data_IF_528009560820
#
_entry.id   IF_528009560820
#
_cell.length_a   1.000
_cell.length_b   1.000
_cell.length_c   1.000
_cell.angle_alpha   90.00
_cell.angle_beta   90.00
_cell.angle_gamma   90.00
#
_symmetry.space_group_name_H-M   'P 1'
#
loop_
_entity.id
_entity.type
_entity.pdbx_description
1 polymer ?
#
# COMPACT_ATOMS: atom_id res chain seq x y z
N UNK A 1 -16.04 -59.63 52.31
CA UNK A 1 -17.33 -59.17 51.28
C UNK A 1 -17.14 -57.78 50.63
N UNK A 2 -16.13 -57.96 49.67
CA UNK A 2 -16.68 -57.03 48.32
C UNK A 2 -16.39 -55.69 48.64
N UNK A 3 -15.61 -54.99 47.82
CA UNK A 3 -15.99 -53.37 47.20
C UNK A 3 -14.63 -52.72 46.96
N UNK A 4 -14.17 -52.81 45.42
CA UNK A 4 -12.92 -52.37 44.77
C UNK A 4 -14.00 -50.64 44.40
N UNK A 5 -13.42 -50.17 44.48
CA UNK A 5 -13.16 -49.31 43.30
C UNK A 5 -12.33 -47.44 43.75
N UNK A 6 -11.12 -47.20 42.85
CA UNK A 6 -10.44 -46.11 42.23
C UNK A 6 -11.46 -45.00 41.67
N UNK A 7 -11.31 -43.68 41.87
CA UNK A 7 -10.97 -42.57 41.19
C UNK A 7 -11.11 -41.00 41.50
N UNK A 8 -10.21 -40.42 41.74
CA UNK A 8 -10.24 -38.75 41.30
C UNK A 8 -11.18 -37.89 41.17
N UNK A 9 -11.09 -36.95 41.98
CA UNK A 9 -11.20 -35.59 41.49
C UNK A 9 -11.42 -34.33 42.50
N UNK A 10 -10.71 -33.47 42.37
CA UNK A 10 -11.30 -31.75 42.33
C UNK A 10 -11.28 -31.27 43.97
N UNK A 11 -10.33 -30.36 43.70
CA UNK A 11 -10.46 -28.79 44.03
C UNK A 11 -9.94 -28.01 45.64
N UNK A 12 -9.50 -27.12 45.69
CA UNK A 12 -8.98 -26.74 46.47
C UNK A 12 -7.78 -25.68 47.48
N UNK A 13 -7.08 -24.64 46.28
CA UNK A 13 -6.66 -23.63 46.10
C UNK A 13 -6.16 -22.89 47.97
N UNK A 14 -4.92 -22.48 48.03
CA UNK A 14 -4.46 -20.82 48.13
C UNK A 14 -3.37 -20.71 48.40
N UNK A 15 -2.44 -20.06 47.69
CA UNK A 15 -0.73 -19.42 47.67
C UNK A 15 -1.30 -18.29 46.69
N UNK A 16 -0.72 -17.20 47.79
CA UNK A 16 -0.78 -15.70 47.41
C UNK A 16 0.00 -15.12 48.45
N UNK A 17 1.14 -14.57 48.68
CA UNK A 17 1.71 -13.37 48.20
C UNK A 17 2.65 -13.18 48.56
N UNK A 18 4.25 -13.30 47.68
CA UNK A 18 5.85 -12.49 48.00
C UNK A 18 6.05 -12.17 46.99
N UNK A 19 5.76 -12.05 45.41
CA UNK A 19 6.62 -11.16 44.44
C UNK A 19 6.08 -10.52 43.96
N UNK A 20 6.54 -8.86 44.66
CA UNK A 20 5.78 -7.55 43.82
C UNK A 20 6.98 -6.37 44.64
N UNK A 21 8.48 -6.50 44.77
CA UNK A 21 9.04 -5.49 44.94
C UNK A 21 10.03 -5.80 43.78
N UNK A 22 10.44 -6.69 43.31
CA UNK A 22 11.72 -6.91 42.41
C UNK A 22 11.51 -5.69 41.16
N UNK A 23 10.09 -5.73 40.02
CA UNK A 23 9.98 -5.70 38.91
C UNK A 23 10.06 -4.40 38.85
N UNK A 24 9.25 -4.06 39.60
CA UNK A 24 9.47 -2.27 39.71
C UNK A 24 10.89 -1.62 39.74
N UNK A 25 11.96 -2.09 40.25
CA UNK A 25 13.23 -1.43 40.39
C UNK A 25 13.59 -1.95 38.74
N UNK A 26 13.25 -2.59 38.18
CA UNK A 26 14.16 -2.89 36.95
C UNK A 26 13.51 -1.75 36.14
N UNK A 27 11.99 -1.14 35.75
CA UNK A 27 11.80 -0.18 35.16
C UNK A 27 11.83 1.10 35.21
N UNK A 28 12.28 1.53 36.26
CA UNK A 28 12.79 2.64 36.51
C UNK A 28 14.78 2.97 35.83
N UNK A 29 15.70 1.85 35.56
CA UNK A 29 16.61 2.31 35.42
C UNK A 29 16.87 2.03 33.81
N UNK A 30 15.69 1.26 32.94
CA UNK A 30 15.42 1.29 31.52
C UNK A 30 14.95 2.99 31.41
N UNK A 31 14.45 3.42 31.34
CA UNK A 31 13.91 5.04 31.72
C UNK A 31 15.15 5.97 31.67
N UNK A 32 16.31 5.76 32.71
CA UNK A 32 17.50 6.62 32.15
C UNK A 32 18.71 6.71 31.26
N UNK A 33 17.79 5.78 30.39
CA UNK A 33 19.29 6.06 29.01
C UNK A 33 19.08 6.65 27.48
N UNK A 34 17.59 7.45 27.73
CA UNK A 34 17.22 7.17 26.58
C UNK A 34 16.43 8.68 27.12
N UNK A 35 17.38 9.79 26.48
CA UNK A 35 17.29 11.10 26.15
C UNK A 35 18.51 12.22 25.74
N UNK A 36 18.63 12.60 24.56
CA UNK A 36 18.90 13.34 24.12
C UNK A 36 20.93 13.85 23.85
N UNK A 37 21.20 13.57 22.65
CA UNK A 37 21.83 15.13 21.97
C UNK A 37 21.41 15.04 20.31
N UNK A 38 21.09 15.57 20.16
CA UNK A 38 21.26 15.74 18.54
C UNK A 38 20.50 17.16 17.81
N UNK A 39 20.40 18.28 18.07
CA UNK A 39 19.19 19.30 17.65
C UNK A 39 19.84 19.65 16.39
N UNK A 40 19.20 20.19 15.10
CA UNK A 40 18.94 21.75 14.49
C UNK A 40 19.70 21.26 13.17
N UNK A 41 18.60 21.45 12.00
CA UNK A 41 18.29 22.21 11.03
C UNK A 41 17.04 22.28 10.22
N UNK A 42 16.39 22.66 9.95
CA UNK A 42 15.05 22.58 9.45
C UNK A 42 15.54 23.12 7.92
N UNK A 43 15.37 21.95 7.13
CA UNK A 43 15.59 22.24 5.51
C UNK A 43 14.02 22.13 5.53
N UNK A 44 12.88 23.47 4.53
CA UNK A 44 11.73 22.95 4.37
C UNK A 44 11.97 22.90 2.63
N UNK A 45 11.54 21.90 2.45
CA UNK A 45 11.71 21.55 1.07
C UNK A 45 10.82 20.31 0.60
N UNK A 46 9.83 20.67 -0.13
CA UNK A 46 8.66 20.20 -0.98
C UNK A 46 8.35 18.78 -0.13
N UNK A 47 6.90 18.36 0.15
CA UNK A 47 6.08 17.37 0.18
C UNK A 47 6.02 17.15 -1.11
N UNK A 48 6.89 15.19 -1.37
CA UNK A 48 6.38 14.30 -1.93
C UNK A 48 5.37 13.98 -1.73
N UNK A 49 4.01 14.11 -2.09
CA UNK A 49 2.77 13.30 -1.94
C UNK A 49 3.05 12.28 -1.95
N UNK A 50 4.08 11.13 -1.31
CA UNK A 50 4.02 9.36 -1.66
C UNK A 50 3.22 9.21 -1.07
N UNK A 51 1.86 8.70 -1.03
CA UNK A 51 1.01 8.32 -0.10
C UNK A 51 1.37 6.72 -0.29
N UNK A 52 1.76 6.36 0.47
CA UNK A 52 2.20 4.86 0.16
C UNK A 52 0.64 3.84 -0.44
N UNK A 53 0.83 3.01 -1.69
CA UNK A 53 0.15 2.47 -2.31
C UNK A 53 -1.26 1.87 -1.54
N UNK A 54 -0.70 0.99 0.21
CA UNK A 54 -1.65 0.34 0.90
C UNK A 54 -3.02 1.80 0.97
N UNK A 55 -1.93 2.79 1.65
CA UNK A 55 -3.12 4.12 1.85
C UNK A 55 -3.85 4.57 1.30
N UNK A 56 -3.16 4.88 -0.45
CA UNK A 56 -4.38 5.04 -1.51
C UNK A 56 -5.69 4.17 -1.96
N UNK A 57 -5.14 2.70 -1.78
CA UNK A 57 -6.00 1.67 -2.14
C UNK A 57 -7.52 1.83 -1.26
N UNK A 58 -6.52 1.98 0.32
CA UNK A 58 -7.70 1.67 1.21
C UNK A 58 -8.28 3.60 1.18
N UNK A 59 -7.68 4.31 0.88
CA UNK A 59 -8.67 5.51 1.15
C UNK A 59 -9.26 5.66 -0.36
N UNK A 60 -9.28 5.17 -1.23
CA UNK A 60 -10.48 4.97 -2.55
C UNK A 60 -11.29 4.70 -2.60
N UNK A 61 -11.50 3.79 -1.49
CA UNK A 61 -12.36 2.83 -1.21
C UNK A 61 -13.38 3.95 -0.06
N UNK A 62 -12.97 4.50 1.03
CA UNK A 62 -13.60 4.51 1.66
C UNK A 62 -14.18 6.44 1.26
N UNK A 63 -13.80 6.60 0.38
CA UNK A 63 -14.06 7.96 -0.28
C UNK A 63 -15.21 8.44 -1.12
N UNK A 64 -15.54 7.19 -1.69
CA UNK A 64 -16.70 7.36 -2.41
C UNK A 64 -17.42 7.98 -2.33
N UNK A 65 -17.90 8.43 -1.43
CA UNK A 65 -19.31 9.12 -0.95
C UNK A 65 -19.45 10.75 -0.68
N UNK A 66 -18.05 10.71 -1.05
CA UNK A 66 -18.17 12.71 -0.95
C UNK A 66 -17.06 12.89 -2.33
N UNK A 67 -16.77 12.37 -3.19
CA UNK A 67 -16.22 12.47 -4.54
C UNK A 67 -16.88 14.01 -4.98
N UNK A 68 -16.09 14.98 -5.71
CA UNK A 68 -16.55 16.61 -5.99
C UNK A 68 -16.81 15.46 -7.08
N UNK A 69 -17.20 16.73 -8.09
CA UNK A 69 -17.56 16.26 -9.49
C UNK A 69 -16.42 16.55 -10.37
N UNK A 70 -14.99 17.09 -10.00
CA UNK A 70 -14.01 17.51 -10.67
C UNK A 70 -12.78 16.75 -10.06
N UNK A 71 -13.07 15.73 -8.64
CA UNK A 71 -12.09 15.11 -8.33
C UNK A 71 -11.16 13.92 -9.55
N UNK A 72 -10.63 13.50 -9.64
CA UNK A 72 -9.58 12.77 -10.16
C UNK A 72 -10.65 11.37 -10.44
N UNK A 73 -11.24 10.73 -11.17
CA UNK A 73 -11.81 9.26 -11.64
C UNK A 73 -11.52 8.36 -12.76
N UNK A 74 -10.75 7.64 -12.38
CA UNK A 74 -10.44 6.76 -13.48
C UNK A 74 -12.02 5.73 -14.34
N UNK A 75 -11.65 6.57 -15.61
CA UNK A 75 -12.57 6.42 -16.57
C UNK A 75 -12.55 4.90 -17.58
N UNK A 76 -11.48 4.63 -17.53
CA UNK A 76 -10.99 3.63 -18.03
C UNK A 76 -10.24 2.84 -17.95
N UNK A 77 -9.40 1.70 -18.06
CA UNK A 77 -8.03 0.93 -18.02
C UNK A 77 -8.00 -0.24 -18.43
N UNK A 78 -7.03 -0.73 -18.45
CA UNK A 78 -7.02 -2.41 -18.65
C UNK A 78 -8.04 -3.19 -17.86
N UNK A 79 -7.45 -4.76 -18.02
CA UNK A 79 -8.73 -5.78 -17.35
C UNK A 79 -7.92 -5.76 -16.02
N UNK A 80 -8.56 -6.16 -15.27
CA UNK A 80 -8.26 -6.00 -13.95
C UNK A 80 -7.21 -7.00 -13.76
N UNK A 81 -7.26 -8.70 -14.58
CA UNK A 81 -6.18 -9.62 -14.69
C UNK A 81 -5.55 -9.60 -16.13
N UNK A 82 -4.58 -9.25 -15.81
CA UNK A 82 -3.47 -9.68 -17.64
C UNK A 82 -2.53 -10.53 -17.54
N UNK A 83 -2.39 -11.32 -18.75
CA UNK A 83 -1.60 -12.36 -18.84
C UNK A 83 -0.55 -11.78 -19.49
N UNK A 84 0.81 -11.62 -19.86
CA UNK A 84 2.00 -11.26 -20.52
C UNK A 84 2.76 -12.97 -20.87
N UNK A 85 3.54 -12.51 -22.05
CA UNK A 85 4.70 -13.54 -22.17
C UNK A 85 5.93 -13.07 -22.12
N UNK A 86 6.56 -14.08 -21.30
CA UNK A 86 8.57 -13.86 -21.57
C UNK A 86 8.85 -13.10 -22.69
N UNK A 87 9.22 -12.51 -22.28
CA UNK A 87 10.56 -11.69 -23.57
C UNK A 87 9.64 -10.92 -24.49
N UNK A 88 8.46 -10.40 -24.59
CA UNK A 88 7.33 -9.67 -25.07
C UNK A 88 7.10 -8.75 -24.19
N UNK A 89 5.86 -7.56 -24.74
CA UNK A 89 5.60 -6.10 -24.12
C UNK A 89 4.75 -6.75 -23.09
N UNK A 90 4.66 -6.22 -22.04
CA UNK A 90 3.49 -6.71 -20.66
C UNK A 90 3.31 -4.80 -21.05
N UNK A 91 1.85 -4.80 -21.56
CA UNK A 91 1.09 -2.97 -21.94
C UNK A 91 0.09 -3.01 -20.73
N UNK A 92 -0.31 -1.70 -19.60
CA UNK A 92 -1.01 -1.28 -18.68
C UNK A 92 -1.74 -0.12 -19.17
N UNK A 93 -2.80 0.04 -19.46
CA UNK A 93 -3.41 1.24 -19.96
C UNK A 93 -4.48 1.88 -18.65
N UNK A 94 -4.53 3.14 -18.51
CA UNK A 94 -5.50 4.06 -17.70
C UNK A 94 -5.43 5.07 -18.21
N UNK A 95 -6.87 5.80 -17.61
CA UNK A 95 -7.50 6.69 -18.34
C UNK A 95 -7.81 7.59 -17.33
N UNK A 96 -8.28 9.05 -17.18
CA UNK A 96 -7.99 9.66 -15.44
C UNK A 96 -8.92 10.91 -15.99
N UNK A 97 -10.13 11.22 -15.81
CA UNK A 97 -10.51 12.30 -15.86
C UNK A 97 -10.66 12.75 -14.27
N UNK A 98 -10.72 14.63 -14.45
CA UNK A 98 -10.83 15.11 -13.65
C UNK A 98 -10.44 17.00 -13.97
N UNK A 99 -11.12 17.96 -13.04
CA UNK A 99 -10.90 18.95 -13.78
C UNK A 99 -10.28 20.00 -12.14
N UNK A 100 -8.99 19.99 -12.05
CA UNK A 100 -7.88 20.05 -13.03
C UNK A 100 -8.16 18.88 -13.57
N UNK A 101 -7.01 18.82 -14.86
CA UNK A 101 -6.75 17.57 -14.95
C UNK A 101 -6.21 17.06 -14.16
N UNK A 102 -5.81 15.43 -13.89
CA UNK A 102 -5.40 14.94 -12.91
C UNK A 102 -4.18 14.19 -13.67
N UNK A 103 -3.06 14.32 -12.36
CA UNK A 103 -1.58 13.60 -13.07
C UNK A 103 -1.87 11.83 -12.79
N UNK A 104 -1.14 11.19 -13.22
CA UNK A 104 -1.26 9.49 -13.62
C UNK A 104 0.28 9.06 -12.94
N UNK A 105 0.26 8.38 -11.71
CA UNK A 105 1.26 7.31 -11.58
C UNK A 105 1.23 6.27 -11.62
N UNK A 106 2.51 5.25 -11.39
CA UNK A 106 2.30 4.00 -11.76
C UNK A 106 2.54 2.80 -10.64
N UNK A 107 2.33 2.14 -9.97
CA UNK A 107 3.23 1.88 -8.94
C UNK A 107 3.00 0.12 -9.00
N UNK A 108 3.91 -0.62 -8.64
CA UNK A 108 3.77 -1.99 -8.38
C UNK A 108 4.09 -2.77 -7.17
N UNK A 109 3.52 -3.49 -6.64
CA UNK A 109 3.41 -3.91 -5.33
C UNK A 109 3.82 -2.46 -3.69
N UNK A 110 3.25 -1.43 -4.31
CA UNK A 110 3.24 -0.22 -3.41
C UNK A 110 4.55 0.50 -3.63
N UNK A 111 5.59 0.02 -4.43
CA UNK A 111 6.35 1.04 -4.87
C UNK A 111 6.25 1.35 -6.25
N UNK A 112 6.48 2.94 -6.19
CA UNK A 112 6.31 3.73 -7.13
C UNK A 112 7.34 3.25 -8.12
N UNK A 113 6.37 3.20 -9.48
CA UNK A 113 7.21 3.08 -10.73
C UNK A 113 7.97 3.82 -11.25
N UNK A 114 9.30 3.86 -11.69
CA UNK A 114 10.38 4.99 -12.25
C UNK A 114 10.36 4.27 -13.70
N UNK A 115 10.83 5.50 -14.59
CA UNK A 115 11.19 5.14 -15.87
C UNK A 115 12.92 4.30 -15.77
N UNK A 116 12.96 3.06 -16.39
CA UNK A 116 13.94 2.70 -16.55
C UNK A 116 14.31 1.49 -17.73
N UNK A 117 15.52 0.78 -18.26
CA UNK A 117 15.76 0.67 -19.44
C UNK A 117 14.43 -0.17 -20.01
N UNK A 118 13.58 -1.21 -19.13
CA UNK A 118 12.92 -1.70 -19.59
C UNK A 118 11.44 -1.56 -19.68
N UNK A 119 10.99 -0.21 -18.58
CA UNK A 119 10.01 0.65 -18.07
C UNK A 119 9.88 1.34 -18.87
N UNK A 120 8.77 2.07 -19.79
CA UNK A 120 8.37 2.97 -20.35
C UNK A 120 7.27 3.45 -19.53
N UNK A 121 6.60 4.72 -19.69
CA UNK A 121 5.52 5.58 -19.42
C UNK A 121 5.62 6.24 -21.02
N UNK A 122 4.01 6.52 -21.40
CA UNK A 122 3.44 7.14 -22.32
C UNK A 122 2.02 7.66 -21.83
N UNK A 123 2.73 9.70 -21.95
CA UNK A 123 1.14 9.88 -21.35
C UNK A 123 0.80 10.98 -22.64
N UNK A 124 -0.39 11.08 -22.97
CA UNK A 124 -0.98 11.62 -23.84
C UNK A 124 -2.58 12.34 -23.43
N UNK A 125 -2.72 14.00 -23.30
CA UNK A 125 -3.75 14.82 -23.28
C UNK A 125 -4.53 14.34 -24.01
N UNK A 126 -5.78 14.06 -24.00
CA UNK A 126 -6.91 13.99 -24.89
C UNK A 126 -7.73 14.48 -24.72
N UNK A 127 -7.79 15.45 -23.74
CA UNK A 127 -9.10 16.89 -23.72
C UNK A 127 -8.57 17.84 -22.62
N UNK A 128 -9.31 19.19 -22.02
CA UNK A 128 -8.59 19.36 -21.38
C UNK A 128 -8.51 19.26 -19.89
N UNK A 129 -9.80 18.39 -19.30
CA UNK A 129 -9.79 17.28 -18.11
C UNK A 129 -9.55 15.92 -18.43
N UNK A 130 -9.00 15.49 -19.18
CA UNK A 130 -8.67 13.88 -20.15
C UNK A 130 -7.08 13.47 -19.83
N UNK A 131 -6.84 12.75 -18.90
CA UNK A 131 -5.05 12.23 -19.30
C UNK A 131 -5.54 10.42 -19.48
N UNK A 132 -4.97 10.27 -20.49
CA UNK A 132 -4.53 8.68 -20.91
C UNK A 132 -2.73 8.36 -20.76
N UNK A 133 -2.55 7.35 -19.95
CA UNK A 133 -1.59 6.73 -19.80
C UNK A 133 -1.35 5.49 -19.66
N UNK A 134 -0.11 4.87 -20.51
CA UNK A 134 -0.09 3.43 -20.77
C UNK A 134 1.60 3.36 -20.22
N UNK A 135 1.44 2.31 -19.23
CA UNK A 135 2.59 1.64 -18.95
C UNK A 135 3.12 0.35 -19.35
N UNK A 136 4.32 0.66 -20.33
CA UNK A 136 4.90 -0.22 -21.48
C UNK A 136 6.48 -0.95 -20.80
N UNK A 137 6.21 -2.11 -20.62
CA UNK A 137 7.19 -3.25 -19.83
C UNK A 137 8.07 -4.05 -21.13
N UNK A 138 8.93 -3.85 -21.56
CA UNK A 138 9.49 -4.47 -23.06
C UNK A 138 11.33 -4.68 -22.64
N UNK A 139 12.12 -5.74 -22.55
CA UNK A 139 11.09 -7.00 -22.56
C UNK A 139 11.20 -7.54 -20.60
N UNK A 140 9.05 -7.95 -21.21
CA UNK A 140 8.91 -8.53 -19.75
C UNK A 140 9.55 -9.95 -19.37
N UNK A 141 9.56 -9.36 -18.22
CA UNK A 141 10.37 -10.78 -17.28
C UNK A 141 9.46 -11.24 -16.38
N UNK A 142 10.15 -12.69 -15.83
CA UNK A 142 8.99 -13.40 -14.48
C UNK A 142 9.17 -12.68 -13.20
N UNK A 143 9.86 -11.26 -13.05
CA UNK A 143 10.15 -10.61 -12.25
C UNK A 143 9.57 -9.22 -12.24
N UNK A 144 8.40 -9.10 -13.74
CA UNK A 144 7.13 -7.72 -14.10
C UNK A 144 5.86 -8.77 -13.33
N UNK A 145 5.75 -10.08 -12.88
CA UNK A 145 4.58 -10.21 -12.07
C UNK A 145 4.43 -10.10 -10.87
N UNK A 146 2.96 -9.32 -11.04
CA UNK A 146 2.61 -8.30 -9.42
C UNK A 146 1.20 -7.80 -9.58
N UNK A 147 1.23 -6.73 -8.62
CA UNK A 147 0.00 -6.10 -8.88
C UNK A 147 0.32 -4.57 -8.88
N UNK A 148 -0.27 -3.80 -9.93
CA UNK A 148 -0.01 -2.52 -10.45
C UNK A 148 -0.87 -2.21 -10.12
N UNK A 149 -0.68 -0.48 -9.63
CA UNK A 149 -1.56 0.35 -9.79
C UNK A 149 -1.41 1.51 -10.89
N UNK A 150 -2.74 2.00 -11.15
CA UNK A 150 -2.84 3.44 -12.07
C UNK A 150 -3.26 4.70 -10.25
N UNK A 151 -2.63 5.51 -10.02
CA UNK A 151 -3.31 6.30 -8.98
C UNK A 151 -3.10 7.64 -10.28
N UNK A 152 -4.26 8.06 -9.96
CA UNK A 152 -4.74 9.32 -10.64
C UNK A 152 -5.30 10.17 -9.63
N UNK A 153 -4.29 11.63 -9.78
CA UNK A 153 -4.66 12.55 -8.56
C UNK A 153 -4.69 13.91 -9.43
N UNK A 154 -5.87 14.53 -8.58
CA UNK A 154 -5.80 16.20 -8.70
C UNK A 154 -5.90 16.70 -7.27
N UNK A 155 -5.99 17.66 -7.92
CA UNK A 155 -6.20 19.29 -6.41
C UNK A 155 -7.89 18.74 -5.28
N UNK A 156 -8.69 18.25 -6.09
CA UNK A 156 -9.91 17.52 -5.45
C UNK A 156 -10.00 16.16 -4.79
N UNK A 157 -9.03 15.34 -5.28
CA UNK A 157 -8.67 14.27 -4.87
C UNK A 157 -8.18 13.28 -5.48
N UNK A 158 -8.20 11.70 -4.78
CA UNK A 158 -7.25 10.76 -5.60
C UNK A 158 -7.74 9.49 -5.60
N UNK A 159 -7.80 9.21 -7.02
CA UNK A 159 -8.33 7.66 -7.04
C UNK A 159 -7.52 7.05 -7.62
N UNK A 160 -7.42 5.48 -7.17
CA UNK A 160 -6.34 4.68 -7.40
C UNK A 160 -7.36 3.10 -8.19
N UNK A 161 -6.88 2.99 -9.38
CA UNK A 161 -6.96 0.88 -9.60
C UNK A 161 -5.96 0.38 -9.73
N UNK A 162 -6.16 -1.05 -9.34
CA UNK A 162 -5.36 -2.26 -9.56
C UNK A 162 -5.94 -2.74 -10.81
N UNK A 163 -4.37 -3.49 -11.36
CA UNK A 163 -4.44 -4.62 -12.45
C UNK A 163 -3.79 -5.34 -11.80
N UNK A 164 -3.79 -6.76 -12.10
CA UNK A 164 -2.71 -7.78 -11.77
C UNK A 164 -2.39 -8.27 -13.05
N UNK A 165 -0.60 -8.15 -13.11
CA UNK A 165 -0.47 -9.23 -14.01
C UNK A 165 0.45 -10.29 -13.95
N UNK A 166 0.16 -11.46 -15.09
CA UNK A 166 0.36 -12.82 -14.66
C UNK A 166 1.48 -13.26 -15.77
N UNK A 167 2.66 -13.92 -15.67
CA UNK A 167 3.23 -14.49 -16.87
C UNK A 167 2.32 -15.76 -17.63
N UNK A 168 3.04 -16.28 -18.50
CA UNK A 168 1.97 -16.82 -19.30
C UNK A 168 3.47 -17.53 -19.63
N UNK A 169 3.79 -19.40 -20.19
CA UNK A 169 4.59 -19.80 -20.36
C UNK A 169 4.31 -19.83 -22.04
#
# INVERSE_FOLDING_TARGET
MDGCRYCTYFLGTSLTVQMRPFLLVIFLIVNALVDCRGGRRGGKGKGKNNLQFAQVAEFSLIHTQLADNRSAHIVTGSHFSQTFRLGYKLIIICKARGDPRPTIKWYKESAELHPRQNIHYYEKPIDDDMLWSKLEIDPATMGDQGVYACVANNEHGVMAKNFKAEYTY
#
